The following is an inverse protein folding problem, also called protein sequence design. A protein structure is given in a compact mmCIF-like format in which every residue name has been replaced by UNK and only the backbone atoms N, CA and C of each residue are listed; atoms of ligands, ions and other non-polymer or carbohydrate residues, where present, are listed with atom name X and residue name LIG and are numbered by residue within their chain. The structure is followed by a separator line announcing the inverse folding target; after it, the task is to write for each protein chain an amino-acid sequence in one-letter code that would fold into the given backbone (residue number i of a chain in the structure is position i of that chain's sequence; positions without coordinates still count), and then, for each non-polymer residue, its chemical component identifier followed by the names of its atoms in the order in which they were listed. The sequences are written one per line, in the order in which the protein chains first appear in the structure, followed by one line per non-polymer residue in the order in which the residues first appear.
data_IF_529661333716
#
_entry.id   IF_529661333716
#
_cell.length_a   1.000
_cell.length_b   1.000
_cell.length_c   1.000
_cell.angle_alpha   90.00
_cell.angle_beta   90.00
_cell.angle_gamma   90.00
#
_symmetry.space_group_name_H-M   'P 1'
#
loop_
_entity.id
_entity.type
_entity.pdbx_description
1 polymer ?
#
# COMPACT_ATOMS: atom_id res chain seq x y z
N UNK A 1 27.32 48.57 18.70
CA UNK A 1 26.69 49.47 17.57
C UNK A 1 26.72 48.92 15.88
N UNK A 2 25.34 49.49 15.47
CA UNK A 2 24.62 49.71 14.46
C UNK A 2 25.61 48.26 13.15
N UNK A 3 24.40 47.30 12.72
CA UNK A 3 24.33 47.11 11.43
C UNK A 3 23.50 48.33 10.29
N UNK A 4 22.95 48.69 9.38
CA UNK A 4 23.09 47.46 7.85
C UNK A 4 22.98 48.11 6.69
N UNK A 5 22.67 47.56 5.48
CA UNK A 5 22.11 47.62 4.61
C UNK A 5 22.42 47.04 2.94
N UNK A 6 21.26 46.46 2.64
CA UNK A 6 21.20 46.02 1.05
C UNK A 6 20.95 47.50 -0.17
N UNK A 7 20.78 47.15 -1.39
CA UNK A 7 20.26 47.60 -2.60
C UNK A 7 20.27 46.71 -3.60
N UNK A 8 18.81 46.71 -4.36
CA UNK A 8 18.14 46.05 -5.35
C UNK A 8 18.18 47.19 -6.63
N UNK A 9 18.20 46.50 -7.62
CA UNK A 9 17.94 47.42 -8.86
C UNK A 9 18.93 47.81 -9.88
N UNK A 10 18.95 47.78 -10.92
CA UNK A 10 18.80 48.76 -12.31
C UNK A 10 19.00 47.77 -13.29
N UNK A 11 17.71 47.40 -14.02
CA UNK A 11 17.42 47.37 -15.51
C UNK A 11 18.13 48.82 -16.25
N UNK A 12 18.25 48.41 -17.76
CA UNK A 12 17.66 49.20 -18.42
C UNK A 12 17.27 48.12 -19.68
N UNK A 13 15.91 48.34 -20.48
CA UNK A 13 15.40 48.17 -21.79
C UNK A 13 16.33 48.56 -23.42
N UNK A 14 16.39 48.34 -24.62
CA UNK A 14 16.25 48.98 -25.76
C UNK A 14 15.73 48.35 -26.34
N UNK A 15 14.78 48.65 -27.54
CA UNK A 15 13.92 48.42 -28.41
C UNK A 15 14.73 48.63 -30.01
N UNK A 16 14.63 48.34 -31.09
CA UNK A 16 14.13 48.63 -32.37
C UNK A 16 14.71 47.23 -33.10
N UNK A 17 13.91 47.02 -34.23
CA UNK A 17 13.11 46.84 -35.07
C UNK A 17 13.28 47.34 -36.24
N UNK A 18 12.73 46.16 -37.47
CA UNK A 18 11.72 46.84 -38.53
C UNK A 18 11.72 45.54 -39.67
N UNK A 19 9.90 45.90 -40.10
CA UNK A 19 9.57 45.08 -41.12
C UNK A 19 10.40 44.91 -42.74
N UNK A 20 9.60 43.87 -43.68
CA UNK A 20 8.43 44.08 -44.52
C UNK A 20 8.30 42.67 -44.83
N UNK A 21 7.37 42.02 -45.54
CA UNK A 21 7.23 40.89 -46.89
C UNK A 21 5.96 40.40 -46.72
N UNK A 22 4.80 40.29 -47.43
CA UNK A 22 3.97 39.56 -47.79
C UNK A 22 3.92 39.24 -49.35
N UNK A 23 3.66 38.26 -49.30
CA UNK A 23 2.57 37.35 -50.50
C UNK A 23 2.14 36.06 -50.04
N UNK A 24 1.05 35.44 -50.92
CA UNK A 24 -0.49 34.63 -50.44
C UNK A 24 -0.48 33.61 -50.21
N UNK A 25 -1.56 32.76 -49.83
CA UNK A 25 -2.05 32.04 -50.20
C UNK A 25 -1.29 30.31 -49.91
N UNK A 26 -1.83 29.42 -48.91
CA UNK A 26 -2.44 28.38 -49.37
C UNK A 26 -3.90 28.11 -48.18
N UNK A 27 -4.88 27.74 -48.56
CA UNK A 27 -5.79 27.37 -47.70
C UNK A 27 -5.78 25.85 -47.06
N UNK A 28 -5.71 25.41 -45.86
CA UNK A 28 -5.91 23.95 -45.52
C UNK A 28 -6.59 23.95 -43.88
N UNK A 29 -8.02 23.49 -44.06
CA UNK A 29 -9.20 23.34 -43.15
C UNK A 29 -8.63 21.92 -41.77
N UNK A 30 -7.68 22.42 -40.93
CA UNK A 30 -7.56 21.03 -40.12
C UNK A 30 -7.28 21.33 -38.96
N UNK A 31 -8.27 22.07 -37.99
CA UNK A 31 -8.29 22.42 -36.66
C UNK A 31 -9.38 22.38 -35.73
N UNK A 32 -10.65 21.59 -36.70
CA UNK A 32 -11.82 21.40 -35.55
C UNK A 32 -11.88 20.05 -35.22
N UNK A 33 -10.97 19.26 -35.27
CA UNK A 33 -11.50 17.67 -34.99
C UNK A 33 -10.29 17.17 -33.58
N UNK A 34 -9.48 17.60 -33.50
CA UNK A 34 -8.26 17.28 -32.28
C UNK A 34 -9.16 17.69 -30.79
N UNK A 35 -10.05 18.57 -30.43
CA UNK A 35 -10.41 19.64 -29.03
C UNK A 35 -11.52 18.84 -28.68
N UNK A 36 -12.24 17.54 -29.61
CA UNK A 36 -13.75 16.73 -29.01
C UNK A 36 -13.28 15.38 -28.73
N UNK A 37 -12.23 14.71 -28.37
CA UNK A 37 -11.40 13.46 -27.81
C UNK A 37 -11.09 13.60 -26.56
N UNK A 38 -10.59 14.50 -26.19
CA UNK A 38 -10.04 15.07 -24.28
C UNK A 38 -11.23 15.07 -23.54
N UNK A 39 -12.64 15.48 -24.34
CA UNK A 39 -13.72 15.99 -23.04
C UNK A 39 -14.02 14.69 -22.75
N UNK A 40 -14.21 13.48 -23.66
CA UNK A 40 -14.60 11.61 -23.30
C UNK A 40 -14.28 11.22 -21.97
N UNK A 41 -12.99 11.31 -22.10
CA UNK A 41 -12.64 10.51 -20.90
C UNK A 41 -12.24 11.36 -19.17
N UNK A 42 -12.34 12.86 -19.50
CA UNK A 42 -12.30 13.46 -18.05
C UNK A 42 -13.74 13.91 -18.12
N UNK A 43 -15.25 13.60 -19.01
CA UNK A 43 -16.20 13.58 -18.72
C UNK A 43 -16.37 12.20 -18.23
N UNK A 44 -16.32 10.51 -18.52
CA UNK A 44 -16.64 9.49 -18.24
C UNK A 44 -15.56 9.30 -16.69
N UNK A 45 -14.68 9.97 -16.66
CA UNK A 45 -13.71 9.83 -15.18
C UNK A 45 -14.98 10.80 -14.40
N UNK A 46 -15.79 12.24 -14.63
CA UNK A 46 -16.24 12.60 -13.75
C UNK A 46 -17.64 12.12 -13.37
N UNK A 47 -17.71 11.56 -14.30
CA UNK A 47 -19.60 10.70 -13.84
C UNK A 47 -18.91 9.20 -13.75
N UNK A 48 -18.13 8.50 -13.47
CA UNK A 48 -17.39 7.29 -12.85
C UNK A 48 -17.37 7.93 -11.15
N UNK A 49 -17.01 8.64 -11.31
CA UNK A 49 -16.92 9.16 -9.76
C UNK A 49 -18.02 10.39 -9.29
N UNK A 50 -18.82 10.62 -10.20
CA UNK A 50 -20.30 10.88 -9.91
C UNK A 50 -21.49 9.86 -9.52
N UNK A 51 -21.00 8.71 -9.86
CA UNK A 51 -22.26 7.70 -9.80
C UNK A 51 -21.60 6.99 -8.85
N UNK A 52 -20.32 7.03 -8.09
CA UNK A 52 -20.14 6.39 -6.81
C UNK A 52 -20.37 7.10 -5.47
N UNK A 53 -20.65 8.37 -5.95
CA UNK A 53 -21.10 9.57 -4.76
C UNK A 53 -22.93 9.15 -4.20
N UNK A 54 -23.14 8.23 -4.93
CA UNK A 54 -24.69 7.47 -5.27
C UNK A 54 -24.55 5.83 -4.32
N UNK A 55 -23.71 5.91 -3.84
CA UNK A 55 -23.68 4.36 -2.96
C UNK A 55 -23.63 4.51 -1.48
N UNK A 56 -24.55 3.67 -0.70
CA UNK A 56 -25.17 4.00 0.31
C UNK A 56 -23.88 3.58 1.61
N UNK A 57 -22.81 3.29 1.21
CA UNK A 57 -21.87 3.19 1.70
C UNK A 57 -20.67 3.99 1.56
N UNK A 58 -19.91 4.15 2.87
CA UNK A 58 -18.73 4.99 2.81
C UNK A 58 -17.37 3.89 1.99
N UNK A 59 -16.66 4.94 1.10
CA UNK A 59 -16.00 4.36 -0.23
C UNK A 59 -14.42 5.25 0.65
N UNK A 60 -13.58 4.04 1.24
CA UNK A 60 -12.42 5.04 1.46
C UNK A 60 -11.08 4.79 0.16
N UNK A 61 -10.89 6.46 0.36
CA UNK A 61 -10.07 6.87 -0.29
C UNK A 61 -8.87 7.13 0.36
N UNK A 62 -7.96 7.30 -0.77
CA UNK A 62 -6.24 7.56 -0.58
C UNK A 62 -5.93 9.05 -0.16
N UNK A 63 -5.26 8.89 1.00
CA UNK A 63 -4.56 10.05 1.39
C UNK A 63 -3.02 10.29 1.47
N UNK A 64 -2.55 11.26 1.63
CA UNK A 64 -1.04 11.52 1.36
C UNK A 64 -0.32 10.35 1.88
N UNK A 65 0.85 9.71 1.37
CA UNK A 65 1.75 8.97 1.31
C UNK A 65 3.08 9.86 1.83
N UNK A 66 3.78 9.74 2.86
CA UNK A 66 5.22 10.14 3.08
C UNK A 66 5.88 9.07 2.71
N UNK A 67 7.20 9.72 2.65
CA UNK A 67 8.42 8.45 2.11
C UNK A 67 8.51 7.69 3.07
N UNK A 68 9.53 6.35 2.88
CA UNK A 68 9.22 4.92 3.32
C UNK A 68 10.55 5.63 4.62
N UNK A 69 10.43 4.37 5.43
CA UNK A 69 11.13 4.53 6.54
C UNK A 69 12.54 4.15 6.18
N UNK A 70 13.84 4.20 6.89
CA UNK A 70 15.15 4.05 6.48
C UNK A 70 15.20 2.35 7.28
N UNK A 71 15.56 1.44 6.65
CA UNK A 71 15.95 0.60 7.06
C UNK A 71 17.77 0.41 7.14
N UNK A 72 18.19 0.10 8.46
CA UNK A 72 19.58 -0.06 8.82
C UNK A 72 20.59 -0.91 8.09
N UNK A 73 21.84 -0.79 7.89
CA UNK A 73 22.56 -1.65 6.84
C UNK A 73 23.07 -2.87 6.92
N UNK A 74 23.16 -2.85 8.46
CA UNK A 74 23.36 -4.29 9.00
C UNK A 74 22.08 -5.31 8.61
N UNK A 75 20.77 -5.12 8.82
CA UNK A 75 19.78 -5.92 8.62
C UNK A 75 20.02 -6.92 7.06
N UNK A 76 20.04 -7.88 6.73
CA UNK A 76 19.55 -8.46 5.87
C UNK A 76 18.31 -8.43 5.12
N UNK A 77 18.84 -7.86 3.86
CA UNK A 77 17.51 -7.68 2.85
C UNK A 77 17.39 -8.52 1.69
N UNK A 78 15.82 -8.88 1.08
CA UNK A 78 15.95 -10.05 0.28
C UNK A 78 16.37 -9.27 -0.82
N UNK A 79 16.56 -10.09 -1.80
CA UNK A 79 17.03 -9.71 -3.17
C UNK A 79 16.35 -9.42 -3.97
N UNK A 80 14.88 -9.10 -3.88
CA UNK A 80 14.38 -8.01 -4.55
C UNK A 80 14.77 -6.55 -4.34
N UNK A 81 15.11 -6.35 -3.16
CA UNK A 81 15.72 -4.96 -2.99
C UNK A 81 17.22 -4.32 -3.33
N UNK A 82 17.98 -5.25 -4.00
CA UNK A 82 19.18 -5.05 -4.41
C UNK A 82 19.00 -5.09 -6.22
N UNK A 83 17.57 -6.37 -6.46
CA UNK A 83 17.89 -6.05 -7.75
C UNK A 83 16.70 -5.64 -8.29
N UNK A 84 15.87 -5.32 -7.68
CA UNK A 84 14.66 -4.57 -8.11
C UNK A 84 13.60 -5.83 -9.04
N UNK A 85 13.95 -6.62 -8.95
CA UNK A 85 13.38 -8.36 -9.40
C UNK A 85 12.51 -9.04 -8.37
N UNK A 86 11.09 -8.90 -8.53
CA UNK A 86 10.67 -9.68 -8.03
C UNK A 86 10.93 -11.43 -8.49
N UNK A 87 11.27 -12.18 -7.46
CA UNK A 87 11.40 -13.70 -7.99
C UNK A 87 10.06 -14.13 -8.88
N UNK A 88 10.08 -15.17 -10.08
CA UNK A 88 9.08 -15.70 -10.33
C UNK A 88 8.96 -16.69 -9.43
N UNK A 89 7.55 -17.32 -9.41
CA UNK A 89 6.94 -18.83 -8.91
C UNK A 89 7.58 -19.78 -9.60
N UNK A 90 7.96 -20.91 -8.98
CA UNK A 90 8.49 -21.77 -10.03
C UNK A 90 7.32 -22.94 -9.59
N UNK A 91 7.44 -24.22 -10.85
CA UNK A 91 6.76 -24.80 -10.80
C UNK A 91 6.20 -26.29 -9.90
N UNK A 92 6.93 -25.64 -9.28
CA UNK A 92 7.20 -27.06 -8.36
C UNK A 92 7.13 -26.65 -6.87
N UNK A 93 6.55 -27.28 -5.69
CA UNK A 93 6.64 -27.20 -4.64
C UNK A 93 7.31 -27.38 -3.77
N UNK A 94 8.63 -26.87 -2.98
CA UNK A 94 9.36 -27.09 -2.14
C UNK A 94 9.05 -28.26 -1.15
N UNK A 95 9.90 -29.20 -0.69
CA UNK A 95 9.70 -30.07 0.97
C UNK A 95 10.51 -29.69 1.03
N UNK A 96 10.42 -28.32 2.37
CA UNK A 96 11.15 -28.09 3.33
C UNK A 96 11.86 -29.31 3.99
N UNK A 97 13.32 -29.00 4.53
CA UNK A 97 14.06 -29.60 5.73
C UNK A 97 13.76 -29.00 7.01
N UNK A 98 14.49 -29.70 8.00
CA UNK A 98 14.29 -29.27 9.28
C UNK A 98 14.95 -28.01 9.69
N UNK A 99 15.78 -27.57 8.99
CA UNK A 99 16.71 -26.31 9.45
C UNK A 99 15.55 -25.33 8.86
N UNK A 100 15.54 -25.49 7.40
CA UNK A 100 14.44 -24.26 7.04
C UNK A 100 12.99 -24.15 7.67
N UNK A 101 12.55 -25.25 8.04
CA UNK A 101 11.42 -25.49 8.76
C UNK A 101 11.19 -24.53 10.24
N UNK A 102 12.74 -24.60 11.02
CA UNK A 102 12.99 -23.72 12.10
C UNK A 102 13.21 -22.75 11.70
N UNK A 103 13.72 -21.83 10.60
CA UNK A 103 14.20 -20.59 9.96
C UNK A 103 12.13 -19.93 9.64
N UNK A 104 11.55 -21.10 9.22
CA UNK A 104 10.19 -20.44 8.78
C UNK A 104 9.63 -20.22 10.06
N UNK A 105 9.50 -21.03 11.16
CA UNK A 105 8.91 -21.18 12.68
C UNK A 105 9.28 -19.77 13.34
N UNK A 106 10.80 -19.31 13.41
CA UNK A 106 10.59 -18.41 13.65
C UNK A 106 10.47 -16.51 12.99
N UNK A 107 10.88 -16.36 11.87
CA UNK A 107 10.21 -15.68 11.11
C UNK A 107 8.55 -15.70 11.22
N UNK A 108 7.53 -16.48 11.43
CA UNK A 108 6.28 -16.54 11.59
C UNK A 108 6.07 -16.07 12.66
N UNK A 109 7.00 -16.37 14.24
CA UNK A 109 6.76 -16.24 15.15
C UNK A 109 6.76 -14.43 15.42
N UNK A 110 7.78 -14.12 14.70
CA UNK A 110 8.11 -13.01 15.05
C UNK A 110 6.98 -11.75 14.28
N UNK A 111 6.56 -12.27 12.77
CA UNK A 111 5.80 -11.81 12.14
C UNK A 111 4.26 -11.34 12.57
N UNK A 112 3.76 -12.68 13.64
CA UNK A 112 2.94 -12.87 14.85
C UNK A 112 2.66 -11.68 15.82
N UNK A 113 4.08 -11.79 16.59
CA UNK A 113 4.21 -11.00 17.27
C UNK A 113 4.13 -9.57 17.31
N UNK A 114 4.75 -9.36 16.11
CA UNK A 114 4.36 -7.75 15.49
C UNK A 114 3.35 -7.13 15.21
N UNK A 115 2.37 -8.25 14.49
CA UNK A 115 1.09 -7.88 14.17
C UNK A 115 0.38 -7.96 15.54
N UNK A 116 0.63 -8.51 16.48
CA UNK A 116 -0.17 -8.60 18.17
C UNK A 116 0.18 -6.92 18.62
N UNK A 117 1.38 -6.56 18.54
CA UNK A 117 1.92 -5.51 18.76
C UNK A 117 1.58 -4.48 18.01
N UNK A 118 1.09 -3.85 16.71
CA UNK A 118 0.14 -3.00 16.29
C UNK A 118 -1.30 -3.18 16.41
N UNK A 119 -1.94 -4.51 16.62
CA UNK A 119 -3.14 -4.82 17.23
C UNK A 119 -3.69 -4.27 18.35
N UNK A 120 -3.14 -4.03 18.99
CA UNK A 120 -2.94 -3.56 20.83
C UNK A 120 -2.87 -2.06 20.69
N UNK A 121 -1.97 -1.11 19.73
CA UNK A 121 -1.85 -0.20 19.46
C UNK A 121 -2.93 0.81 18.60
N UNK A 122 -3.91 -0.20 18.02
CA UNK A 122 -4.90 0.64 17.03
C UNK A 122 -5.63 1.13 18.36
N UNK A 123 -6.67 2.95 17.90
CA UNK A 123 -7.41 3.83 17.93
C UNK A 123 -8.11 4.36 17.27
N UNK A 124 -9.16 4.84 17.24
CA UNK A 124 -9.86 5.80 16.68
C UNK A 124 -8.60 7.17 16.89
N UNK A 125 -8.91 7.64 15.44
CA UNK A 125 -7.83 8.92 14.89
C UNK A 125 -6.37 8.31 14.89
N UNK A 126 -6.11 7.11 14.81
CA UNK A 126 -4.66 6.96 14.58
C UNK A 126 -4.78 6.77 13.22
N UNK A 127 -3.69 6.86 12.34
CA UNK A 127 -3.48 7.20 10.60
C UNK A 127 -2.91 5.93 10.20
N UNK A 128 -2.87 5.30 9.48
CA UNK A 128 -2.32 4.06 8.88
C UNK A 128 -0.61 4.08 8.93
N UNK A 129 -0.33 5.10 8.55
CA UNK A 129 1.07 5.79 8.54
C UNK A 129 1.54 5.35 9.85
N UNK A 130 0.78 5.89 11.08
CA UNK A 130 1.44 5.71 12.39
C UNK A 130 1.62 4.02 12.88
N UNK A 131 0.39 3.30 12.20
CA UNK A 131 0.44 1.93 12.34
C UNK A 131 1.60 1.26 11.40
N UNK A 132 2.14 2.03 10.31
CA UNK A 132 3.06 1.51 9.53
C UNK A 132 4.69 1.69 9.89
N UNK A 133 4.78 2.73 10.61
CA UNK A 133 5.81 3.67 11.65
C UNK A 133 6.03 2.55 12.79
N UNK A 134 4.86 2.14 13.47
CA UNK A 134 5.04 0.88 14.88
C UNK A 134 5.35 -0.15 14.07
N UNK A 135 5.13 -0.82 12.87
CA UNK A 135 5.09 -2.37 12.18
C UNK A 135 6.82 -2.09 11.92
N UNK A 136 7.22 -1.08 11.33
CA UNK A 136 8.49 -0.54 10.65
C UNK A 136 9.46 -0.69 11.88
N UNK A 137 9.41 -0.24 13.04
CA UNK A 137 10.33 0.56 14.38
C UNK A 137 10.56 -1.10 15.15
N UNK A 138 9.19 -2.00 14.66
CA UNK A 138 9.37 -3.32 15.68
C UNK A 138 9.98 -4.36 14.94
N UNK A 139 9.90 -4.27 13.61
CA UNK A 139 10.29 -5.37 13.06
C UNK A 139 12.26 -5.05 12.62
N UNK A 140 12.32 -3.60 12.84
CA UNK A 140 13.88 -3.08 12.88
C UNK A 140 14.60 -3.51 14.06
N UNK A 141 13.88 -3.23 15.08
CA UNK A 141 14.32 -4.01 16.33
C UNK A 141 14.74 -5.25 16.73
N UNK A 142 13.94 -6.27 15.94
CA UNK A 142 14.43 -7.45 15.96
C UNK A 142 15.29 -8.33 14.61
N UNK A 143 15.74 -7.04 14.55
CA UNK A 143 17.10 -7.28 13.17
C UNK A 143 16.38 -7.89 11.96
N UNK A 144 15.27 -7.82 11.34
CA UNK A 144 14.29 -7.99 11.15
C UNK A 144 14.23 -6.74 9.63
N UNK A 145 13.87 -7.49 8.02
CA UNK A 145 13.45 -6.48 7.36
C UNK A 145 11.58 -6.43 6.62
N UNK A 146 11.16 -5.73 6.54
CA UNK A 146 9.64 -5.67 6.48
C UNK A 146 9.54 -5.62 4.91
N UNK A 147 8.76 -7.19 4.93
CA UNK A 147 8.89 -7.82 3.46
C UNK A 147 8.37 -6.97 2.64
N UNK A 148 7.78 -6.12 2.97
CA UNK A 148 6.77 -5.53 1.52
C UNK A 148 7.30 -4.24 1.18
N UNK A 149 8.45 -3.81 1.89
CA UNK A 149 8.77 -2.58 1.84
C UNK A 149 9.95 -2.78 -0.09
N UNK A 150 9.69 -2.25 -0.60
CA UNK A 150 10.30 -2.42 -2.28
C UNK A 150 9.97 -3.31 -3.13
N UNK A 151 9.05 -4.15 -2.39
CA UNK A 151 8.69 -5.28 -3.27
C UNK A 151 7.73 -5.01 -4.19
N UNK A 152 8.16 -5.21 -5.19
CA UNK A 152 7.11 -4.67 -6.99
C UNK A 152 7.07 -2.87 -6.37
N UNK A 153 8.13 -2.32 -6.08
CA UNK A 153 8.09 -1.19 -5.71
C UNK A 153 6.78 -0.58 -4.58
N UNK A 154 6.42 -1.53 -3.80
CA UNK A 154 5.47 -1.02 -2.75
C UNK A 154 5.98 -0.06 -1.66
N UNK A 155 5.52 1.09 -1.40
CA UNK A 155 6.39 2.02 -0.82
C UNK A 155 5.89 2.15 0.76
N UNK A 156 5.71 1.04 1.30
CA UNK A 156 5.63 0.59 3.25
C UNK A 156 5.91 -0.23 3.48
N UNK A 157 6.35 -0.68 4.95
CA UNK A 157 7.14 -2.04 5.62
C UNK A 157 5.64 -3.22 5.68
N UNK A 158 4.09 -2.27 5.78
CA UNK A 158 3.17 -3.28 6.05
C UNK A 158 1.80 -2.89 4.87
N UNK A 159 0.85 -3.71 4.51
CA UNK A 159 -0.11 -3.79 4.20
C UNK A 159 -1.51 -3.18 5.14
N UNK A 160 -2.07 -1.83 5.19
CA UNK A 160 -3.53 -1.80 6.05
C UNK A 160 -4.96 -1.40 4.99
N UNK A 161 -5.21 -2.10 5.10
CA UNK A 161 -6.67 -2.24 4.04
C UNK A 161 -7.98 -1.99 5.14
N UNK A 162 -8.25 -0.68 4.99
CA UNK A 162 -9.19 -0.16 5.40
C UNK A 162 -11.19 -0.38 4.80
N UNK A 163 -11.98 -1.31 5.58
CA UNK A 163 -13.70 -1.48 5.22
C UNK A 163 -13.81 -2.05 3.45
N UNK A 164 -13.82 -1.01 2.44
CA UNK A 164 -13.87 -1.57 1.01
C UNK A 164 -12.38 -1.76 0.02
N UNK A 165 -11.34 -2.00 0.88
CA UNK A 165 -9.96 -2.29 0.56
C UNK A 165 -9.92 -3.22 0.67
N UNK A 166 -9.91 -4.56 -0.25
CA UNK A 166 -10.02 -5.76 -0.36
C UNK A 166 -8.57 -6.07 0.60
N UNK A 167 -7.60 -5.77 -0.37
CA UNK A 167 -5.98 -6.01 0.11
C UNK A 167 -4.85 -5.15 -0.36
N UNK A 168 -3.59 -5.74 -0.07
CA UNK A 168 -2.64 -4.37 -0.01
C UNK A 168 -2.73 -2.45 0.02
N UNK A 169 -3.56 -2.20 0.72
CA UNK A 169 -3.98 -1.02 1.26
C UNK A 169 -2.35 -0.53 1.52
N UNK A 170 -2.13 0.65 0.91
CA UNK A 170 -0.66 1.60 1.12
C UNK A 170 -1.26 2.33 2.58
N UNK A 171 -0.41 2.36 3.59
CA UNK A 171 -0.60 3.16 4.82
C UNK A 171 -0.32 4.71 4.28
N UNK A 172 -1.47 5.18 4.62
CA UNK A 172 -1.23 7.08 4.24
C UNK A 172 -2.06 7.84 5.37
N UNK A 173 -2.02 9.15 5.13
CA UNK A 173 -1.84 10.07 6.95
C UNK A 173 -3.60 9.89 6.34
N UNK A 174 -4.27 8.71 6.29
CA UNK A 174 -6.11 9.10 6.61
C UNK A 174 -6.12 8.02 8.34
N UNK A 175 -6.91 9.15 8.99
CA UNK A 175 -7.20 8.39 10.34
C UNK A 175 -8.27 7.81 10.34
N UNK A 176 -7.92 6.28 11.50
CA UNK A 176 -9.24 5.36 11.54
C UNK A 176 -10.19 6.33 12.16
N UNK A 177 -11.72 5.36 11.84
CA UNK A 177 -12.90 6.20 12.00
C UNK A 177 -13.51 5.33 13.20
N UNK A 178 -14.50 5.80 14.04
CA UNK A 178 -15.12 5.00 14.85
C UNK A 178 -15.85 3.94 13.88
N UNK A 179 -15.91 2.53 14.03
CA UNK A 179 -16.75 1.97 13.55
C UNK A 179 -15.91 1.28 12.30
N UNK A 180 -14.92 1.84 12.09
CA UNK A 180 -14.09 1.26 10.71
C UNK A 180 -13.53 -0.47 11.40
N UNK A 181 -13.56 -1.08 9.79
CA UNK A 181 -12.76 -1.96 10.31
C UNK A 181 -11.57 -2.18 9.71
N UNK A 182 -10.29 -2.76 9.88
CA UNK A 182 -8.70 -2.77 9.03
C UNK A 182 -8.16 -4.44 9.93
N UNK A 183 -7.81 -4.80 8.20
CA UNK A 183 -6.98 -5.68 8.01
C UNK A 183 -5.11 -4.97 8.09
N UNK A 184 -4.47 -5.97 9.33
CA UNK A 184 -3.28 -5.61 8.94
C UNK A 184 -2.29 -6.34 8.46
N UNK A 185 -1.40 -6.21 7.51
CA UNK A 185 -0.99 -7.56 7.00
C UNK A 185 0.80 -7.35 6.91
N UNK A 186 0.76 -8.48 7.84
CA UNK A 186 2.50 -8.06 8.30
C UNK A 186 3.51 -9.20 7.86
N UNK A 187 4.74 -9.46 6.68
CA UNK A 187 5.61 -10.37 6.15
C UNK A 187 7.16 -9.31 6.76
N UNK A 188 7.09 -10.25 7.58
CA UNK A 188 8.93 -10.52 7.91
C UNK A 188 9.90 -11.21 6.56
N UNK A 189 11.14 -10.58 7.11
CA UNK A 189 12.11 -11.33 6.27
C UNK A 189 13.28 -11.62 7.47
N UNK A 190 13.47 -12.32 7.77
CA UNK A 190 13.98 -12.87 9.37
C UNK A 190 15.63 -14.29 8.69
N UNK A 191 16.43 -13.79 8.75
CA UNK A 191 17.53 -14.97 9.02
C UNK A 191 17.30 -15.75 7.51
N UNK A 192 16.70 -15.27 6.51
CA UNK A 192 16.49 -16.00 5.09
C UNK A 192 15.45 -16.17 4.58
N UNK A 193 14.37 -16.17 5.66
CA UNK A 193 12.87 -16.62 5.45
C UNK A 193 12.05 -15.34 5.83
N UNK A 194 10.99 -15.84 4.88
CA UNK A 194 9.64 -14.84 5.02
C UNK A 194 8.42 -15.64 6.03
N UNK A 195 7.96 -14.50 7.34
CA UNK A 195 7.11 -14.91 8.03
C UNK A 195 6.09 -14.20 7.65
N UNK A 196 4.66 -14.30 6.90
CA UNK A 196 3.56 -13.62 6.66
C UNK A 196 2.25 -13.99 7.32
N UNK A 197 1.35 -12.91 8.14
CA UNK A 197 0.39 -13.15 8.74
C UNK A 197 -0.45 -11.78 8.49
N UNK A 198 -1.76 -11.72 8.61
CA UNK A 198 -2.84 -11.25 8.61
C UNK A 198 -4.07 -11.04 9.78
N UNK A 199 -4.60 -9.81 10.08
CA UNK A 199 -5.72 -10.04 10.91
C UNK A 199 -6.61 -8.83 10.88
N UNK A 200 -7.51 -8.74 10.74
CA UNK A 200 -8.88 -8.22 10.25
C UNK A 200 -9.28 -7.66 12.09
N UNK A 201 -8.96 -6.31 12.35
CA UNK A 201 -9.13 -5.77 13.53
C UNK A 201 -10.57 -4.81 13.81
N UNK A 202 -11.73 -4.77 14.68
CA UNK A 202 -12.26 -3.37 14.65
C UNK A 202 -12.02 -2.40 15.50
N UNK A 203 -12.66 -1.63 15.14
CA UNK A 203 -12.01 0.08 15.81
C UNK A 203 -13.03 0.42 15.98
N UNK A 204 -13.19 0.75 17.54
CA UNK A 204 -14.28 1.42 18.27
C UNK A 204 -15.41 0.49 18.04
N UNK A 205 -16.31 1.54 17.84
CA UNK A 205 -18.43 0.28 17.81
C UNK A 205 -18.00 0.15 16.12
N UNK A 206 -17.32 -0.72 16.01
CA UNK A 206 -18.22 -1.09 14.45
C UNK A 206 -19.85 -2.30 14.72
N UNK A 207 -20.63 -2.02 13.44
CA UNK A 207 -21.58 -2.57 13.48
C UNK A 207 -21.69 -3.93 13.48
N UNK A 208 -22.88 -4.38 14.16
CA UNK A 208 -23.23 -6.08 14.04
C UNK A 208 -22.94 -6.87 12.34
N UNK A 209 -23.03 -6.15 10.86
CA UNK A 209 -22.72 -6.48 9.99
C UNK A 209 -21.02 -6.25 9.95
N UNK A 210 -20.15 -5.73 10.32
CA UNK A 210 -18.46 -5.32 10.36
C UNK A 210 -18.11 -7.00 10.96
N UNK A 211 -19.03 -6.76 12.47
CA UNK A 211 -18.40 -7.72 13.70
C UNK A 211 -18.62 -9.13 13.05
N UNK A 212 -19.81 -9.40 12.37
CA UNK A 212 -20.01 -10.78 11.67
C UNK A 212 -19.15 -11.12 10.43
N UNK A 213 -18.79 -10.06 9.67
CA UNK A 213 -18.19 -10.25 8.77
C UNK A 213 -16.97 -10.58 8.96
N UNK A 214 -16.02 -9.98 9.90
CA UNK A 214 -15.15 -10.34 11.14
C UNK A 214 -14.84 -11.90 11.27
N UNK A 215 -15.83 -11.95 12.41
CA UNK A 215 -15.98 -13.28 12.49
C UNK A 215 -16.27 -14.41 12.21
N UNK A 216 -16.74 -14.03 10.83
CA UNK A 216 -17.22 -15.48 9.41
C UNK A 216 -15.84 -15.77 9.00
N UNK A 217 -14.83 -14.22 8.45
CA UNK A 217 -13.57 -14.29 7.80
C UNK A 217 -12.75 -15.25 8.64
N UNK A 218 -12.24 -15.31 9.90
CA UNK A 218 -11.78 -16.15 10.66
C UNK A 218 -12.00 -17.13 10.79
N UNK A 219 -13.44 -17.53 11.47
CA UNK A 219 -13.91 -19.17 11.13
C UNK A 219 -13.92 -19.83 10.00
N UNK A 220 -13.99 -18.97 8.61
CA UNK A 220 -13.44 -19.81 7.11
C UNK A 220 -12.25 -19.93 7.38
N UNK A 221 -10.98 -19.12 8.02
CA UNK A 221 -9.71 -19.49 7.57
C UNK A 221 -9.21 -20.69 8.58
N UNK A 222 -9.75 -20.64 9.60
CA UNK A 222 -9.32 -21.42 10.94
C UNK A 222 -9.80 -23.43 10.31
N UNK A 223 -11.38 -23.05 9.98
CA UNK A 223 -12.19 -24.18 9.21
C UNK A 223 -10.85 -25.03 7.93
N UNK A 224 -10.64 -23.89 6.95
CA UNK A 224 -9.73 -24.23 5.90
C UNK A 224 -7.93 -24.44 6.32
N UNK A 225 -7.50 -24.16 7.23
CA UNK A 225 -6.38 -24.57 7.88
C UNK A 225 -7.03 -26.10 8.47
N UNK A 226 -7.45 -26.07 9.07
CA UNK A 226 -8.11 -27.84 9.37
C UNK A 226 -8.22 -28.82 8.85
N UNK A 227 -8.80 -28.32 7.58
CA UNK A 227 -8.77 -29.46 6.00
C UNK A 227 -7.20 -29.77 5.77
N UNK A 228 -6.34 -28.68 5.80
CA UNK A 228 -4.89 -29.21 5.26
C UNK A 228 -4.32 -30.50 5.94
N UNK A 229 -3.83 -31.36 5.00
CA UNK A 229 -2.96 -32.47 5.39
C UNK A 229 -2.57 -33.03 4.48
N UNK A 230 -1.36 -34.31 4.58
CA UNK A 230 -1.14 -34.63 3.52
C UNK A 230 -2.05 -35.29 3.04
N UNK A 231 -1.57 -35.40 1.27
CA UNK A 231 -2.50 -36.09 -0.06
C UNK A 231 -3.65 -35.49 0.00
N UNK A 232 -4.03 -34.21 0.46
CA UNK A 232 -4.80 -33.42 0.22
C UNK A 232 -5.04 -32.79 -1.06
N UNK A 233 -5.79 -32.38 -1.68
CA UNK A 233 -5.27 -31.57 -2.78
C UNK A 233 -5.57 -30.09 -2.57
N UNK A 234 -4.79 -29.23 -2.92
CA UNK A 234 -5.01 -27.61 -2.34
C UNK A 234 -6.45 -27.05 -2.88
N UNK A 235 -7.27 -27.21 -3.77
CA UNK A 235 -8.62 -26.95 -3.98
C UNK A 235 -9.84 -26.94 -2.71
N UNK A 236 -9.52 -28.16 -1.42
CA UNK A 236 -9.50 -28.46 -0.55
C UNK A 236 -9.99 -27.12 0.40
N UNK A 237 -9.32 -26.60 0.50
CA UNK A 237 -8.74 -25.43 1.51
C UNK A 237 -10.09 -24.16 0.28
N UNK A 238 -10.05 -24.29 -1.30
CA UNK A 238 -10.89 -22.98 -1.69
C UNK A 238 -12.44 -23.27 -1.42
N UNK A 239 -12.35 -24.68 -1.50
CA UNK A 239 -13.92 -25.34 -1.55
C UNK A 239 -14.40 -25.71 0.57
N UNK A 240 -13.63 -25.04 1.32
CA UNK A 240 -14.37 -24.89 2.65
C UNK A 240 -14.70 -23.54 2.91
N UNK A 241 -13.74 -22.98 2.34
CA UNK A 241 -14.33 -21.10 2.22
C UNK A 241 -15.65 -20.70 1.84
N UNK A 242 -16.29 -21.39 0.86
CA UNK A 242 -17.04 -20.89 -0.72
C UNK A 242 -18.23 -21.36 0.23
#
# INVERSE_FOLDING_TARGET
MAAPRSLVDMLPRLFRGCTTGRQRLFSSSVDHIYLHKQSSIQQRRYLFFQRQRNTPYSIVWPALVSPAHPVPKHIKKPDYVTTGVVPSWGDYIEIKNEDQIQGLRQACQLARHVLLRAGKSLKVGMTTEEIDCLVHHEIIRQDAYPSPLGYGNFPKSVCTSVNNVVCHGIPDSRPLQDGDIINIDVTVYFNGYHGDTSETILVGNVDESGQKLVEVARKCRDEAIAACRPGAPFSVIGNTIR
#
